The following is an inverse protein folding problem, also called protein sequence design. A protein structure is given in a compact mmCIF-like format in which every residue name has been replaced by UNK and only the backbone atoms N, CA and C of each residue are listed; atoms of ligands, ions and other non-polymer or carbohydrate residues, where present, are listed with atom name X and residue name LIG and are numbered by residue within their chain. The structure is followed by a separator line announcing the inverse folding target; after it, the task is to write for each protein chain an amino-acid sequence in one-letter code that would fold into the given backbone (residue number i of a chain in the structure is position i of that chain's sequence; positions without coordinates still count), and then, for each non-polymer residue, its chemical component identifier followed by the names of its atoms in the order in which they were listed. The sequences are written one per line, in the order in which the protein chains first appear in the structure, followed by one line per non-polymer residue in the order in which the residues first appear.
data_IF_031737731781
#
_entry.id   IF_031737731781
#
_cell.length_a   1.000
_cell.length_b   1.000
_cell.length_c   1.000
_cell.angle_alpha   90.00
_cell.angle_beta   90.00
_cell.angle_gamma   90.00
#
_symmetry.space_group_name_H-M   'P 1'
#
loop_
_entity.id
_entity.type
_entity.pdbx_description
1 polymer ?
#
# COMPACT_ATOMS: atom_id res chain seq x y z
N UNK A 1 -26.15 10.93 10.88
CA UNK A 1 -24.69 10.93 9.75
C UNK A 1 -23.60 9.87 10.56
N UNK A 2 -23.05 8.48 9.54
CA UNK A 2 -21.94 8.42 10.56
C UNK A 2 -20.75 8.79 10.48
N UNK A 3 -20.30 9.09 11.88
CA UNK A 3 -18.98 9.70 11.60
C UNK A 3 -18.21 9.62 11.44
N UNK A 4 -17.45 7.80 11.37
CA UNK A 4 -16.44 7.10 11.04
C UNK A 4 -16.49 7.41 9.13
N UNK A 5 -17.56 7.25 8.89
CA UNK A 5 -17.64 6.91 7.13
C UNK A 5 -17.69 8.37 7.21
N UNK A 6 -18.30 9.26 7.52
CA UNK A 6 -17.78 11.11 7.21
C UNK A 6 -16.06 11.32 7.39
N UNK A 7 -15.48 10.65 8.44
CA UNK A 7 -14.06 10.64 8.69
C UNK A 7 -13.10 9.78 7.47
N UNK A 8 -13.60 8.67 7.12
CA UNK A 8 -13.24 8.05 6.29
C UNK A 8 -13.12 8.30 4.73
N UNK A 9 -14.18 9.13 4.21
CA UNK A 9 -14.71 9.54 2.88
C UNK A 9 -13.00 11.44 3.39
N UNK A 10 -13.25 11.82 4.35
CA UNK A 10 -12.79 12.97 4.57
C UNK A 10 -11.23 12.76 4.44
N UNK A 11 -10.53 11.24 5.11
CA UNK A 11 -9.31 11.18 4.28
C UNK A 11 -9.04 10.62 3.10
N UNK A 12 -9.90 9.66 2.55
CA UNK A 12 -9.57 9.06 1.13
C UNK A 12 -9.94 10.45 0.29
N UNK A 13 -11.03 11.57 0.34
CA UNK A 13 -10.63 12.79 -0.81
C UNK A 13 -9.28 13.24 -0.23
N UNK A 14 -8.86 13.75 0.84
CA UNK A 14 -7.71 14.33 1.11
C UNK A 14 -6.32 13.75 0.45
N UNK A 15 -6.33 12.25 0.17
CA UNK A 15 -5.25 11.61 -0.42
C UNK A 15 -5.54 11.67 -1.56
N UNK A 16 -6.79 11.63 -1.97
CA UNK A 16 -6.71 11.35 -3.46
C UNK A 16 -6.93 13.36 -4.39
N UNK A 17 -6.55 14.29 -3.42
CA UNK A 17 -6.00 15.68 -4.31
C UNK A 17 -4.47 15.33 -4.86
N UNK A 18 -3.84 14.26 -3.92
CA UNK A 18 -2.07 14.37 -4.56
C UNK A 18 -2.09 13.94 -5.75
N UNK A 19 -1.40 14.69 -6.16
CA UNK A 19 -1.48 14.69 -8.14
C UNK A 19 -0.61 13.49 -9.03
N UNK A 20 -0.15 12.77 -7.80
CA UNK A 20 0.52 11.47 -8.47
C UNK A 20 -0.39 10.93 -8.55
N UNK A 21 -1.60 10.05 -8.10
CA UNK A 21 -2.95 9.38 -7.58
C UNK A 21 -3.73 9.92 -8.95
N UNK A 22 -3.36 10.69 -9.36
CA UNK A 22 -4.31 11.24 -10.92
C UNK A 22 -3.85 11.50 -11.93
N UNK A 23 -2.66 11.87 -12.17
CA UNK A 23 -2.39 11.76 -13.15
C UNK A 23 -0.41 11.07 -13.54
N UNK A 24 0.27 10.19 -12.33
CA UNK A 24 1.66 9.40 -12.00
C UNK A 24 1.09 8.32 -12.41
N UNK A 25 2.18 7.52 -13.76
CA UNK A 25 2.00 6.36 -13.92
C UNK A 25 1.28 5.17 -12.90
N UNK A 26 0.31 4.66 -13.15
CA UNK A 26 -0.47 3.74 -12.32
C UNK A 26 0.10 2.12 -13.19
N UNK A 27 -0.21 1.66 -12.03
CA UNK A 27 -0.22 0.06 -12.37
C UNK A 27 -0.88 -0.94 -11.10
N UNK A 28 -1.44 -1.94 -11.63
CA UNK A 28 -1.76 -3.09 -11.06
C UNK A 28 -0.62 -3.90 -10.20
N UNK A 29 -0.74 -4.19 -9.33
CA UNK A 29 0.64 -4.86 -8.63
C UNK A 29 -0.36 -6.38 -8.43
N UNK A 30 0.97 -7.78 -8.41
CA UNK A 30 0.74 -8.50 -7.70
C UNK A 30 0.69 -8.86 -6.28
N UNK A 31 -0.03 -9.69 -5.96
CA UNK A 31 -0.47 -9.98 -3.87
C UNK A 31 0.32 -11.49 -4.38
N UNK A 32 0.97 -11.99 -3.47
CA UNK A 32 1.48 -13.22 -3.53
C UNK A 32 1.64 -13.75 -1.86
N UNK A 33 1.13 -15.26 -1.60
CA UNK A 33 1.07 -15.74 -0.34
C UNK A 33 1.92 -15.22 0.49
N UNK A 34 1.90 -15.48 1.56
CA UNK A 34 2.75 -15.03 2.29
C UNK A 34 3.19 -16.05 3.33
N UNK A 35 2.84 -17.13 2.99
CA UNK A 35 3.53 -18.27 3.24
C UNK A 35 2.16 -19.70 2.76
N UNK A 36 2.71 -20.69 2.65
CA UNK A 36 2.40 -21.79 2.04
C UNK A 36 1.03 -22.59 2.55
N UNK A 37 -0.14 -22.84 2.17
CA UNK A 37 -1.39 -23.15 2.85
C UNK A 37 -2.15 -21.51 2.98
N UNK A 38 -1.85 -20.53 2.84
CA UNK A 38 -2.36 -19.68 3.14
C UNK A 38 -3.12 -19.11 1.73
N UNK A 39 -4.35 -19.30 1.12
CA UNK A 39 -5.23 -18.70 0.63
C UNK A 39 -5.16 -17.18 0.34
N UNK A 40 -5.37 -16.85 1.59
CA UNK A 40 -5.74 -15.25 1.76
C UNK A 40 -5.42 -13.89 0.90
N UNK A 41 -4.11 -14.00 0.52
CA UNK A 41 -3.48 -13.14 -0.54
C UNK A 41 -4.50 -12.84 -1.76
N UNK A 42 -5.28 -13.71 -2.30
CA UNK A 42 -6.21 -13.55 -3.34
C UNK A 42 -7.40 -12.54 -2.92
N UNK A 43 -7.54 -12.34 -1.76
CA UNK A 43 -8.33 -11.22 -1.14
C UNK A 43 -7.79 -10.01 -1.27
N UNK A 44 -6.62 -9.60 -1.87
CA UNK A 44 -6.00 -7.81 -1.67
C UNK A 44 -6.25 -7.58 -3.31
N UNK A 45 -6.57 -6.30 -3.59
CA UNK A 45 -6.02 -5.35 -4.59
C UNK A 45 -4.78 -4.68 -4.01
N UNK A 46 -4.18 -4.44 -4.87
CA UNK A 46 -2.80 -3.34 -4.64
C UNK A 46 -2.28 -3.09 -5.72
N UNK A 47 -2.16 -1.46 -5.76
CA UNK A 47 -1.94 -0.57 -6.89
C UNK A 47 -0.58 0.30 -6.46
N UNK A 48 0.01 0.44 -7.53
CA UNK A 48 1.29 1.88 -7.23
C UNK A 48 1.04 2.72 -8.31
N UNK A 49 1.08 3.96 -8.23
CA UNK A 49 1.40 5.17 -8.83
C UNK A 49 3.06 5.88 -8.71
N UNK A 50 3.74 6.08 -9.58
CA UNK A 50 5.07 6.76 -9.30
C UNK A 50 4.73 8.29 -10.57
N UNK A 51 5.10 9.50 -9.65
CA UNK A 51 5.62 10.49 -10.40
C UNK A 51 6.50 10.36 -10.90
N UNK A 52 6.49 11.74 -12.02
CA UNK A 52 7.76 12.05 -12.75
C UNK A 52 9.14 12.81 -12.01
N UNK A 53 8.57 13.26 -11.01
CA UNK A 53 9.34 14.20 -9.82
C UNK A 53 10.24 12.24 -8.64
N UNK A 54 9.56 11.21 -8.95
CA UNK A 54 9.82 10.19 -8.02
C UNK A 54 9.15 9.68 -6.97
N UNK A 55 8.12 10.78 -6.66
CA UNK A 55 7.51 10.53 -5.63
C UNK A 55 6.12 9.19 -5.85
N UNK A 56 5.99 8.65 -4.94
CA UNK A 56 5.71 6.60 -4.91
C UNK A 56 4.36 7.05 -4.12
N UNK A 57 3.27 6.30 -4.74
CA UNK A 57 2.00 5.72 -3.66
C UNK A 57 2.04 4.39 -3.85
N UNK A 58 1.43 4.06 -3.12
CA UNK A 58 1.04 2.18 -2.87
C UNK A 58 -0.36 2.21 -2.05
N UNK A 59 -1.43 1.90 -2.77
CA UNK A 59 -2.94 1.72 -2.15
C UNK A 59 -3.53 0.11 -2.26
N UNK A 60 -3.62 -0.41 -0.93
CA UNK A 60 -3.44 -1.85 -0.90
C UNK A 60 -5.20 -2.13 -0.52
N UNK A 61 -6.01 -3.01 -0.61
CA UNK A 61 -7.65 -3.15 -0.80
C UNK A 61 -7.55 -4.37 0.33
N UNK A 62 -8.13 -5.10 1.59
CA UNK A 62 -8.43 -6.77 1.96
C UNK A 62 -9.62 -6.61 1.09
N UNK A 63 -10.17 -7.10 -0.03
CA UNK A 63 -11.59 -6.93 -1.07
C UNK A 63 -12.22 -8.11 -0.07
N UNK A 64 -12.16 -8.63 1.34
CA UNK A 64 -13.13 -9.66 1.76
C UNK A 64 -13.76 -9.02 3.05
N UNK A 65 -14.11 -10.51 3.64
CA UNK A 65 -14.94 -10.12 5.04
C UNK A 65 -14.24 -11.08 6.08
N UNK A 66 -12.92 -11.33 5.55
CA UNK A 66 -11.90 -12.06 6.62
C UNK A 66 -10.75 -10.99 6.93
N UNK A 67 -10.15 -11.55 7.68
CA UNK A 67 -8.61 -10.89 7.84
C UNK A 67 -7.75 -11.15 7.24
N UNK A 68 -6.39 -10.94 6.13
CA UNK A 68 -5.84 -11.37 4.85
C UNK A 68 -4.39 -11.07 4.89
N UNK A 69 -3.41 -12.26 4.53
CA UNK A 69 -2.19 -11.84 4.80
C UNK A 69 -1.68 -11.78 3.22
N UNK A 70 -0.49 -11.32 2.84
CA UNK A 70 -0.29 -11.95 1.42
C UNK A 70 1.30 -10.74 1.72
N UNK A 71 2.65 -10.66 0.37
CA UNK A 71 3.32 -9.72 0.52
C UNK A 71 2.67 -9.13 -1.26
N UNK A 72 2.79 -7.63 -0.89
CA UNK A 72 2.64 -6.95 -2.36
C UNK A 72 4.11 -6.70 -3.12
N UNK A 73 4.08 -7.07 -4.66
CA UNK A 73 5.55 -7.11 -4.87
C UNK A 73 5.56 -5.36 -5.50
N UNK A 74 6.39 -4.58 -5.05
CA UNK A 74 6.74 -3.53 -5.67
C UNK A 74 6.96 -3.30 -6.53
N UNK A 75 6.76 -2.12 -7.43
CA UNK A 75 7.42 -2.31 -8.86
C UNK A 75 8.34 -1.07 -9.19
N UNK A 76 9.23 -0.63 -7.80
CA UNK A 76 9.88 0.28 -7.66
C UNK A 76 11.35 -0.55 -7.75
N UNK A 77 11.98 0.29 -8.73
CA UNK A 77 13.72 -0.06 -9.00
C UNK A 77 14.33 0.73 -7.52
N UNK A 78 15.64 -0.22 -7.67
CA UNK A 78 16.45 0.45 -6.75
C UNK A 78 16.68 0.33 -5.25
N UNK A 79 15.19 -0.60 -4.70
CA UNK A 79 14.88 -0.51 -3.33
C UNK A 79 15.74 -0.71 -2.43
N UNK A 80 16.87 -1.51 -2.82
CA UNK A 80 17.85 -2.28 -2.09
C UNK A 80 18.98 -1.50 -1.50
N UNK A 81 19.46 -1.58 -0.36
CA UNK A 81 20.74 -0.60 0.20
C UNK A 81 19.92 0.65 0.50
N UNK A 82 18.75 1.03 1.23
CA UNK A 82 18.22 1.94 1.76
C UNK A 82 17.21 1.68 2.52
N UNK A 83 16.74 2.64 3.78
CA UNK A 83 15.43 2.36 4.33
C UNK A 83 14.46 3.21 3.71
N UNK A 84 13.12 2.53 3.54
CA UNK A 84 11.73 3.62 3.40
C UNK A 84 10.89 3.68 4.26
N UNK A 85 10.61 4.67 4.10
CA UNK A 85 9.48 5.40 4.83
C UNK A 85 8.05 5.30 4.08
N UNK A 86 6.80 3.98 4.89
CA UNK A 86 6.00 3.72 4.29
C UNK A 86 4.83 5.16 5.20
N UNK A 87 4.55 5.76 4.65
CA UNK A 87 3.24 6.83 5.71
C UNK A 87 2.08 6.12 5.07
N UNK A 88 1.25 6.02 5.67
CA UNK A 88 0.00 5.31 5.75
C UNK A 88 -1.31 6.69 6.21
N UNK A 89 -1.75 7.07 5.01
CA UNK A 89 -2.55 8.29 5.23
C UNK A 89 -4.20 8.11 5.35
N UNK A 90 -4.58 7.06 6.16
CA UNK A 90 -5.93 6.13 5.98
C UNK A 90 -5.53 6.20 7.52
N UNK A 91 -4.46 6.12 8.31
CA UNK A 91 -4.49 5.42 9.73
C UNK A 91 -3.58 6.36 9.91
N UNK A 92 -2.39 7.28 9.57
CA UNK A 92 -2.04 8.45 10.37
C UNK A 92 -0.59 7.39 10.40
N UNK A 93 -0.56 6.36 10.20
CA UNK A 93 0.63 5.36 10.73
C UNK A 93 1.81 5.50 10.39
N UNK A 94 2.95 5.24 10.98
CA UNK A 94 4.17 5.18 9.59
C UNK A 94 4.95 4.18 9.96
N UNK A 95 5.53 3.64 8.87
CA UNK A 95 6.30 2.13 9.18
C UNK A 95 7.97 2.89 8.22
N UNK A 96 8.90 1.68 9.22
CA UNK A 96 10.10 2.23 8.05
C UNK A 96 10.38 0.29 7.95
N UNK A 97 10.84 0.73 6.57
CA UNK A 97 11.22 -0.71 6.04
C UNK A 97 12.21 -0.92 4.92
N UNK A 98 12.94 -2.43 5.56
CA UNK A 98 14.41 -2.91 4.79
C UNK A 98 14.16 -2.53 3.47
N UNK A 99 15.19 -2.07 2.48
CA UNK A 99 14.65 -2.02 1.00
C UNK A 99 15.53 -3.37 0.61
N UNK A 100 16.61 -3.61 1.10
CA UNK A 100 16.49 -5.32 0.47
C UNK A 100 15.25 -6.66 0.66
N UNK A 101 14.88 -6.22 2.07
CA UNK A 101 13.11 -7.19 1.90
C UNK A 101 12.29 -6.62 1.21
N UNK A 102 12.17 -5.63 0.64
CA UNK A 102 10.81 -5.35 0.16
C UNK A 102 11.61 -5.17 -1.84
N UNK A 103 12.62 -5.33 -1.83
CA UNK A 103 13.18 -6.16 -3.25
C UNK A 103 13.16 -7.02 -3.51
N UNK A 104 13.25 -8.07 -2.41
CA UNK A 104 13.79 -9.28 -2.25
C UNK A 104 11.84 -9.95 -2.45
N UNK A 105 11.03 -9.57 -1.40
CA UNK A 105 9.93 -10.17 -0.69
C UNK A 105 8.95 -9.54 -0.99
N UNK A 106 8.95 -8.20 -1.16
CA UNK A 106 7.93 -7.19 -1.33
C UNK A 106 7.34 -6.79 0.30
N UNK A 107 6.47 -5.65 0.07
CA UNK A 107 5.36 -5.63 1.53
C UNK A 107 4.51 -6.41 2.18
N UNK A 108 4.99 -7.15 3.21
CA UNK A 108 4.52 -7.92 3.73
C UNK A 108 3.00 -7.14 4.31
N UNK A 109 1.78 -7.31 4.25
CA UNK A 109 0.69 -7.13 4.76
C UNK A 109 0.28 -8.33 5.45
N UNK A 110 -0.70 -7.47 6.80
CA UNK A 110 -1.70 -7.98 7.28
C UNK A 110 -2.68 -7.32 7.87
N UNK A 111 -3.74 -7.91 7.07
CA UNK A 111 -5.08 -6.49 6.87
C UNK A 111 -6.68 -7.43 7.44
N UNK A 112 -6.81 -6.23 8.47
CA UNK A 112 -8.73 -7.00 8.48
C UNK A 112 -9.14 -6.78 7.51
N UNK A 113 -10.36 -7.46 7.95
CA UNK A 113 -11.84 -7.43 6.57
C UNK A 113 -12.24 -6.11 6.38
N UNK A 114 -12.31 -5.35 5.06
CA UNK A 114 -12.85 -4.08 4.39
C UNK A 114 -11.69 -3.68 4.39
N UNK A 115 -10.74 -2.99 4.71
CA UNK A 115 -9.72 -2.56 5.19
C UNK A 115 -8.85 -1.67 3.86
N UNK A 116 -8.54 -0.90 4.22
CA UNK A 116 -7.73 0.04 2.89
C UNK A 116 -6.76 0.70 3.60
N UNK A 117 -5.16 0.70 2.75
CA UNK A 117 -4.24 1.52 3.45
C UNK A 117 -3.42 2.36 2.54
N UNK A 118 -3.05 3.67 2.28
CA UNK A 118 -2.90 4.47 1.33
C UNK A 118 -1.50 4.75 1.63
N UNK A 119 0.18 4.21 1.07
CA UNK A 119 0.68 4.63 1.68
C UNK A 119 1.43 6.19 0.60
N UNK A 120 1.99 7.42 1.05
CA UNK A 120 3.05 7.59 0.19
C UNK A 120 4.66 7.26 0.62
N UNK A 121 5.29 6.94 0.01
CA UNK A 121 6.44 5.80 -0.18
C UNK A 121 7.52 7.08 -0.31
N UNK A 122 8.89 7.10 0.69
CA UNK A 122 10.05 8.08 0.88
C UNK A 122 11.46 7.55 1.21
N UNK A 123 11.97 7.74 0.64
CA UNK A 123 13.52 6.82 1.33
C UNK A 123 13.81 7.76 2.20
N UNK A 124 14.33 7.20 3.43
CA UNK A 124 14.72 7.94 4.71
C UNK A 124 16.24 7.93 5.09
#
# INVERSE_FOLDING_TARGET
MDQSLKRFYDRLLGVLRDPILRAGTWQMLECVSAWEGNWTWDCFLAFAWQGSDGGRWLVTVNYAPNQSQCYVRLPFAELAGSQWRFQDHMTEVAYVRDGNDLQSRGLYMDVPAWNVSAFSITRN
#
